data_IF_181406510200
#
_entry.id   IF_181406510200
#
_cell.length_a   1.000
_cell.length_b   1.000
_cell.length_c   1.000
_cell.angle_alpha   90.00
_cell.angle_beta   90.00
_cell.angle_gamma   90.00
#
_symmetry.space_group_name_H-M   'P 1'
#
loop_
_entity.id
_entity.type
_entity.pdbx_description
1 polymer ?
#
# COMPACT_ATOMS: atom_id res chain seq x y z
N UNK A 1 -3.09 -5.21 -1.54
CA UNK A 1 -2.43 -3.83 -1.13
C UNK A 1 -4.20 -3.40 -0.85
N UNK A 2 -4.38 -2.80 -0.20
CA UNK A 2 -5.45 -1.80 0.09
C UNK A 2 -6.92 -1.62 -0.97
N UNK A 3 -7.75 -1.59 -0.22
CA UNK A 3 -8.88 -1.70 -1.16
C UNK A 3 -9.34 -2.89 -1.55
N UNK A 4 -9.87 -3.25 -0.73
CA UNK A 4 -10.10 -4.79 -0.16
C UNK A 4 -11.63 -5.26 -1.39
N UNK A 5 -12.72 -4.31 -1.58
CA UNK A 5 -13.85 -4.08 -1.83
C UNK A 5 -13.61 -2.72 -3.18
N UNK A 6 -14.32 -3.32 -4.28
CA UNK A 6 -14.84 -1.72 -5.15
C UNK A 6 -14.99 -0.96 -4.84
N UNK A 7 -15.97 -1.12 -3.96
CA UNK A 7 -16.72 0.36 -2.85
C UNK A 7 -16.42 0.63 -1.53
N UNK A 8 -16.44 1.90 -1.65
CA UNK A 8 -15.67 2.36 -0.67
C UNK A 8 -16.36 1.68 0.84
N UNK A 9 -16.06 1.49 1.76
CA UNK A 9 -16.32 1.11 2.81
C UNK A 9 -17.21 2.07 3.75
N UNK A 10 -18.89 1.66 4.29
CA UNK A 10 -19.35 2.83 4.82
C UNK A 10 -20.29 3.48 3.82
N UNK A 11 -20.31 3.20 2.57
CA UNK A 11 -21.41 4.44 1.33
C UNK A 11 -22.68 3.70 1.73
N UNK A 12 -22.44 2.14 1.63
CA UNK A 12 -23.80 1.48 1.45
C UNK A 12 -24.19 0.93 2.43
N UNK A 13 -25.45 1.20 2.90
CA UNK A 13 -25.93 -0.17 4.46
C UNK A 13 -25.29 -1.70 4.15
N UNK A 14 -25.52 -2.31 2.89
CA UNK A 14 -25.05 -3.91 2.62
C UNK A 14 -23.88 -3.91 2.83
N UNK A 15 -22.43 -2.89 2.52
CA UNK A 15 -21.03 -2.74 2.83
C UNK A 15 -20.18 -3.63 3.59
N UNK A 16 -20.70 -3.46 4.93
CA UNK A 16 -20.10 -4.72 6.03
C UNK A 16 -20.46 -6.15 5.56
N UNK A 17 -21.57 -6.78 5.01
CA UNK A 17 -21.76 -7.83 4.81
C UNK A 17 -20.91 -8.59 3.60
N UNK A 18 -20.53 -7.48 2.35
CA UNK A 18 -19.97 -7.75 1.10
C UNK A 18 -18.80 -7.73 1.53
N UNK A 19 -18.16 -6.69 2.56
CA UNK A 19 -16.82 -7.01 2.76
C UNK A 19 -16.23 -8.27 3.14
N UNK A 20 -16.84 -8.77 4.81
CA UNK A 20 -17.31 -10.08 5.52
C UNK A 20 -17.19 -11.05 4.59
N UNK A 21 -17.94 -11.09 3.13
CA UNK A 21 -18.21 -12.31 2.60
C UNK A 21 -17.10 -12.52 1.73
N UNK A 22 -16.01 -11.07 0.55
CA UNK A 22 -15.18 -10.62 0.38
C UNK A 22 -14.08 -11.98 1.02
N UNK A 23 -13.48 -11.35 2.14
CA UNK A 23 -12.89 -11.81 2.71
C UNK A 23 -12.78 -13.45 3.36
N UNK A 24 -14.50 -13.88 3.24
CA UNK A 24 -14.59 -15.87 3.48
C UNK A 24 -14.36 -15.95 2.27
N UNK A 25 -14.47 -15.13 0.83
CA UNK A 25 -13.80 -16.18 -0.42
C UNK A 25 -12.80 -16.38 -0.75
N UNK A 26 -11.98 -15.37 -0.30
CA UNK A 26 -10.59 -15.02 -0.05
C UNK A 26 -10.04 -16.00 0.75
N UNK A 27 -10.55 -16.93 1.69
CA UNK A 27 -10.00 -17.59 3.03
C UNK A 27 -10.18 -19.24 1.97
N UNK A 28 -11.38 -18.79 1.53
CA UNK A 28 -12.27 -20.35 0.83
C UNK A 28 -11.01 -21.05 -0.23
N UNK A 29 -10.75 -19.56 -1.11
CA UNK A 29 -9.22 -19.55 -1.89
C UNK A 29 -8.32 -19.90 -1.46
N UNK A 30 -7.59 -19.17 -0.18
CA UNK A 30 -6.44 -19.82 0.55
C UNK A 30 -6.59 -21.13 0.62
N UNK A 31 -7.59 -22.07 1.35
CA UNK A 31 -7.79 -23.13 1.67
C UNK A 31 -7.57 -24.68 0.74
N UNK A 32 -8.35 -23.93 -0.31
CA UNK A 32 -8.17 -24.94 -1.14
C UNK A 32 -6.33 -25.40 -1.35
N UNK A 33 -6.30 -27.32 -1.68
CA UNK A 33 -5.04 -28.06 -1.40
C UNK A 33 -4.08 -27.16 -2.48
N UNK A 34 -4.44 -26.59 -3.84
CA UNK A 34 -3.36 -26.46 -4.21
C UNK A 34 -2.43 -25.19 -3.86
N UNK A 35 -3.23 -24.07 -3.01
CA UNK A 35 -2.98 -23.14 -2.61
C UNK A 35 -1.99 -22.95 -1.07
N UNK A 36 -2.42 -24.44 -0.59
CA UNK A 36 -1.61 -24.45 1.05
C UNK A 36 -0.23 -24.47 0.72
N UNK A 37 0.30 -24.76 0.00
CA UNK A 37 1.80 -24.55 -0.13
C UNK A 37 2.78 -23.17 0.16
N UNK A 38 1.07 -22.52 -0.26
CA UNK A 38 1.91 -21.28 -0.52
C UNK A 38 1.55 -20.53 0.99
N UNK A 39 0.96 -20.94 2.00
CA UNK A 39 0.22 -20.92 3.67
C UNK A 39 1.22 -21.52 3.98
N UNK A 40 2.50 -22.48 3.71
CA UNK A 40 3.42 -22.76 4.48
C UNK A 40 4.63 -21.91 3.81
N UNK A 41 5.24 -21.79 2.77
CA UNK A 41 6.12 -21.47 2.10
C UNK A 41 6.25 -20.01 2.48
N UNK A 42 4.67 -19.09 2.57
CA UNK A 42 5.04 -17.66 2.26
C UNK A 42 4.26 -16.59 2.96
N UNK A 43 4.80 -15.55 3.56
CA UNK A 43 4.11 -14.68 4.50
C UNK A 43 3.42 -13.77 3.69
N UNK A 44 2.16 -13.54 4.00
CA UNK A 44 1.10 -12.72 3.36
C UNK A 44 0.76 -11.95 4.54
N UNK A 45 1.21 -10.50 3.89
CA UNK A 45 0.81 -9.35 4.54
C UNK A 45 -0.14 -7.90 4.13
N UNK A 46 -1.51 -8.09 4.72
CA UNK A 46 -2.39 -7.15 4.43
C UNK A 46 -2.26 -5.85 4.82
N UNK A 47 -2.37 -5.01 3.53
CA UNK A 47 -1.78 -3.53 4.00
C UNK A 47 -3.46 -3.25 4.04
N UNK A 48 -3.57 -1.86 4.69
CA UNK A 48 -5.03 -1.26 4.57
C UNK A 48 -4.63 -0.27 3.21
N UNK A 49 -5.81 -0.16 2.78
CA UNK A 49 -6.08 0.87 1.89
C UNK A 49 -7.53 1.96 2.53
N UNK A 50 -7.10 3.26 1.88
CA UNK A 50 -8.50 4.25 2.38
C UNK A 50 -9.63 3.88 1.97
N UNK A 51 -9.89 3.06 1.39
CA UNK A 51 -11.39 2.66 1.00
C UNK A 51 -11.38 1.75 2.00
N UNK A 52 -11.00 1.24 2.67
CA UNK A 52 -10.87 0.04 3.67
C UNK A 52 -11.66 -0.03 4.68
N UNK A 53 -12.48 -1.02 5.72
CA UNK A 53 -12.56 -0.82 6.99
C UNK A 53 -11.46 -0.93 8.27
N UNK A 54 -11.22 0.26 8.27
CA UNK A 54 -10.36 0.90 9.39
C UNK A 54 -10.95 1.93 10.35
N UNK A 55 -10.49 2.19 11.61
CA UNK A 55 -10.80 3.42 12.44
C UNK A 55 -10.92 4.62 11.98
N UNK A 56 -9.50 5.19 11.11
CA UNK A 56 -9.54 6.01 10.33
C UNK A 56 -9.08 6.22 9.29
N UNK A 57 -9.11 6.36 8.04
CA UNK A 57 -9.06 5.95 6.82
C UNK A 57 -8.73 6.78 5.66
N UNK A 58 -8.60 8.38 6.81
CA UNK A 58 -8.39 9.73 5.64
C UNK A 58 -7.01 10.50 6.52
N UNK A 59 -6.35 9.58 7.51
CA UNK A 59 -4.92 9.71 8.40
C UNK A 59 -4.14 8.61 7.85
N UNK A 60 -3.03 9.17 7.90
CA UNK A 60 -1.84 8.43 8.23
C UNK A 60 -1.12 8.53 9.47
N UNK A 61 -0.49 7.51 10.41
CA UNK A 61 -0.85 6.16 9.44
C UNK A 61 -1.77 5.85 10.12
N UNK A 62 -2.37 4.62 8.95
CA UNK A 62 -3.64 4.09 9.29
C UNK A 62 -3.17 3.09 10.10
N UNK A 63 -4.52 2.91 10.39
CA UNK A 63 -4.65 1.75 11.52
C UNK A 63 -4.89 0.14 11.16
N UNK A 64 -4.42 -1.46 11.43
CA UNK A 64 -4.29 -2.68 10.79
C UNK A 64 -6.50 -2.79 10.61
N UNK A 65 -6.64 -3.07 9.62
CA UNK A 65 -8.03 -3.80 9.19
C UNK A 65 -8.69 -4.14 10.79
N UNK A 66 -10.25 -3.76 11.21
CA UNK A 66 -10.88 -4.28 12.02
C UNK A 66 -11.13 -5.47 12.19
N UNK A 67 -10.51 -6.04 13.35
CA UNK A 67 -10.53 -7.76 13.46
C UNK A 67 -11.87 -8.15 13.36
N UNK A 68 -13.21 -7.29 13.68
CA UNK A 68 -14.35 -7.74 13.65
C UNK A 68 -14.74 -8.38 12.30
N UNK A 69 -14.00 -8.09 11.15
CA UNK A 69 -14.43 -7.78 9.40
C UNK A 69 -13.29 -9.08 9.28
N UNK A 70 -12.32 -9.29 9.80
CA UNK A 70 -11.18 -10.04 8.99
C UNK A 70 -10.39 -10.99 10.01
N UNK A 71 -11.13 -11.16 11.44
CA UNK A 71 -10.89 -12.01 12.37
C UNK A 71 -10.82 -13.71 11.90
N UNK A 72 -12.06 -14.03 10.79
CA UNK A 72 -11.90 -14.90 10.51
C UNK A 72 -10.88 -15.72 9.64
N UNK A 73 -10.45 -14.78 9.20
CA UNK A 73 -9.45 -15.03 8.00
C UNK A 73 -8.18 -16.00 9.04
N UNK A 74 -7.91 -15.14 10.01
CA UNK A 74 -6.49 -15.05 10.39
C UNK A 74 -6.73 -16.49 11.54
N UNK A 75 -7.57 -16.86 12.05
CA UNK A 75 -8.34 -17.46 12.67
C UNK A 75 -8.23 -19.12 12.70
N UNK A 76 -9.08 -18.99 11.28
CA UNK A 76 -8.95 -20.19 10.54
C UNK A 76 -7.77 -20.20 9.38
N UNK A 77 -7.08 -19.62 9.29
CA UNK A 77 -5.32 -19.91 9.12
C UNK A 77 -4.31 -20.92 9.88
N UNK A 78 -4.68 -19.89 10.79
CA UNK A 78 -3.86 -20.37 12.21
C UNK A 78 -4.49 -21.80 12.73
N UNK A 79 -5.80 -22.24 12.62
CA UNK A 79 -6.54 -23.34 12.70
C UNK A 79 -6.02 -24.53 11.58
N UNK A 80 -5.66 -24.24 10.40
CA UNK A 80 -5.16 -25.13 9.61
C UNK A 80 -3.78 -25.39 9.39
N UNK A 81 -3.20 -24.37 9.90
CA UNK A 81 -1.64 -24.59 9.73
C UNK A 81 -1.21 -24.61 10.82
N UNK A 82 -1.69 -24.43 12.01
CA UNK A 82 -1.67 -24.62 13.78
C UNK A 82 -0.42 -22.97 14.24
N UNK A 83 0.74 -23.12 15.09
CA UNK A 83 1.48 -22.34 15.01
C UNK A 83 2.58 -21.34 14.15
N UNK A 84 2.08 -21.83 12.80
CA UNK A 84 2.98 -21.88 11.53
C UNK A 84 2.32 -20.99 10.73
N UNK A 85 1.66 -20.10 10.80
CA UNK A 85 0.29 -19.47 10.18
C UNK A 85 1.34 -17.83 10.15
N UNK A 86 1.79 -17.78 8.78
CA UNK A 86 2.42 -16.54 8.33
C UNK A 86 1.64 -15.19 7.65
N UNK A 87 0.43 -15.42 8.55
CA UNK A 87 -0.25 -14.16 7.84
C UNK A 87 -0.18 -13.00 8.84
N UNK A 88 -0.32 -11.50 8.41
CA UNK A 88 -0.09 -10.32 9.28
C UNK A 88 -0.86 -9.43 8.74
N UNK A 89 -1.78 -8.86 9.70
CA UNK A 89 -2.47 -7.56 9.51
C UNK A 89 -1.66 -6.20 9.71
N UNK A 90 -1.57 -5.07 9.31
CA UNK A 90 -0.31 -4.13 9.59
C UNK A 90 -1.01 -3.20 8.95
N UNK A 91 0.06 -2.16 9.64
CA UNK A 91 -0.89 -0.39 9.60
C UNK A 91 -0.60 -0.14 8.30
N UNK A 92 -0.92 1.10 7.84
CA UNK A 92 -0.35 1.62 5.92
C UNK A 92 0.28 3.22 6.71
N UNK A 93 1.35 3.60 6.51
CA UNK A 93 2.45 2.70 5.80
C UNK A 93 2.75 1.38 6.78
N UNK A 94 3.34 0.61 6.06
CA UNK A 94 4.44 -0.56 7.10
C UNK A 94 5.73 -0.51 6.65
N UNK A 95 6.63 -0.78 7.09
CA UNK A 95 8.19 -1.23 7.14
C UNK A 95 8.18 -2.58 7.16
N UNK A 96 9.02 -3.25 5.72
CA UNK A 96 9.67 -4.99 6.39
C UNK A 96 11.06 -4.88 5.82
N UNK A 97 11.69 -5.63 6.78
CA UNK A 97 13.02 -5.72 6.59
C UNK A 97 12.93 -7.05 6.45
N UNK A 98 13.99 -6.91 5.11
CA UNK A 98 14.21 -8.68 4.56
C UNK A 98 15.56 -8.61 4.38
N UNK A 99 16.36 -9.51 5.10
CA UNK A 99 17.60 -9.58 4.71
C UNK A 99 18.81 -8.29 5.12
N UNK A 100 19.38 -7.46 4.09
CA UNK A 100 19.62 -6.15 4.05
C UNK A 100 18.73 -4.95 3.94
N UNK A 101 18.02 -5.56 3.19
CA UNK A 101 17.08 -4.66 2.34
C UNK A 101 15.77 -4.00 3.42
N UNK A 102 15.66 -2.33 3.71
CA UNK A 102 14.57 -1.79 4.47
C UNK A 102 13.92 -1.49 3.07
N UNK A 103 12.66 -1.93 3.34
CA UNK A 103 11.16 -1.97 2.28
C UNK A 103 10.26 -0.48 3.11
N UNK A 104 9.50 0.24 1.98
CA UNK A 104 8.87 0.49 2.72
C UNK A 104 7.13 0.59 1.86
N UNK A 105 6.09 -0.04 2.53
CA UNK A 105 4.89 0.33 2.05
C UNK A 105 3.87 1.53 2.12
N UNK A 106 2.67 1.75 1.02
CA UNK A 106 2.24 3.12 1.43
C UNK A 106 1.06 2.77 0.21
N UNK A 107 0.29 2.70 1.08
CA UNK A 107 -1.34 2.82 -0.29
C UNK A 107 -1.81 4.20 -0.12
N UNK A 108 -1.65 4.93 -1.11
CA UNK A 108 -2.39 6.28 -0.57
C UNK A 108 -3.01 6.83 -1.37
N UNK A 109 -3.18 7.87 -2.00
CA UNK A 109 -3.67 8.60 -2.95
C UNK A 109 -2.59 10.01 -3.17
N UNK A 110 -1.68 9.77 -2.71
CA UNK A 110 -0.16 11.16 -2.24
C UNK A 110 -0.03 12.01 -3.17
N UNK A 111 -0.33 11.39 -4.71
CA UNK A 111 -0.33 12.64 -5.79
C UNK A 111 -1.90 13.65 -5.90
N UNK A 112 -3.01 12.75 -5.34
CA UNK A 112 -4.04 14.02 -5.58
C UNK A 112 -3.76 14.59 -3.97
N UNK A 113 -3.61 14.10 -3.24
CA UNK A 113 -3.52 14.74 -2.00
C UNK A 113 -2.17 15.63 -1.49
N UNK A 114 -1.15 15.62 -2.19
CA UNK A 114 0.18 16.94 -2.67
C UNK A 114 -0.41 17.72 -3.90
N UNK A 115 -1.17 17.46 -4.61
CA UNK A 115 -1.66 18.20 -5.66
C UNK A 115 -2.57 19.09 -5.11
N UNK A 116 -3.59 18.62 -4.50
CA UNK A 116 -4.52 19.71 -3.77
C UNK A 116 -3.96 20.80 -2.64
N UNK A 117 -2.80 20.34 -2.08
CA UNK A 117 -2.17 20.74 -1.07
C UNK A 117 -0.87 22.01 -1.88
N UNK A 118 -0.72 21.74 -3.08
CA UNK A 118 0.31 22.68 -4.05
C UNK A 118 -0.50 23.91 -4.19
N UNK A 119 0.76 25.25 -3.93
CA UNK A 119 0.48 26.22 -4.99
C UNK A 119 0.55 26.72 -6.02
N UNK A 120 1.56 25.84 -6.34
CA UNK A 120 2.40 25.91 -8.05
C UNK A 120 2.05 24.44 -8.44
N UNK A 121 1.66 24.10 -9.22
CA UNK A 121 1.67 22.82 -10.41
C UNK A 121 3.08 23.37 -11.28
N UNK A 122 3.92 22.41 -11.55
CA UNK A 122 5.22 22.66 -12.79
C UNK A 122 3.98 22.83 -13.73
N UNK A 123 3.62 23.63 -14.25
CA UNK A 123 2.91 23.79 -15.82
C UNK A 123 4.00 24.85 -16.32
N UNK A 124 4.18 24.63 -17.36
CA UNK A 124 4.60 25.05 -18.93
C UNK A 124 3.59 26.05 -19.39
N UNK A 125 2.35 26.76 -18.88
CA UNK A 125 1.51 27.27 -19.87
C UNK A 125 0.52 26.69 -20.25
N UNK A 126 -0.23 25.38 -19.88
CA UNK A 126 -0.76 24.19 -20.44
C UNK A 126 -1.71 23.57 -19.07
N UNK A 127 -2.46 23.95 -18.93
CA UNK A 127 -3.35 23.74 -17.75
C UNK A 127 -3.36 21.88 -17.55
N UNK A 128 -2.88 21.58 -18.44
CA UNK A 128 -2.41 20.32 -18.40
C UNK A 128 -1.31 19.45 -17.95
N UNK A 129 -0.89 18.97 -16.69
CA UNK A 129 0.74 18.45 -16.52
C UNK A 129 1.14 16.78 -16.94
N UNK A 130 1.59 16.93 -18.00
CA UNK A 130 2.46 15.23 -18.03
C UNK A 130 2.13 14.06 -17.17
N UNK A 131 1.91 12.90 -17.53
CA UNK A 131 2.09 12.37 -16.45
C UNK A 131 3.30 11.65 -15.61
N UNK A 132 4.74 11.99 -16.90
CA UNK A 132 5.94 12.06 -16.51
C UNK A 132 6.59 13.12 -15.59
N UNK A 133 5.75 14.37 -15.76
CA UNK A 133 5.85 15.19 -14.69
C UNK A 133 5.55 15.22 -13.32
N UNK A 134 4.88 14.71 -13.36
CA UNK A 134 3.52 14.18 -11.94
C UNK A 134 4.60 13.16 -11.31
N UNK A 135 4.78 12.48 -11.87
CA UNK A 135 5.82 11.05 -11.28
C UNK A 135 7.18 11.84 -10.80
N UNK A 136 7.77 12.58 -11.55
CA UNK A 136 8.76 13.33 -11.38
C UNK A 136 8.72 14.39 -10.32
N UNK A 137 7.90 15.43 -10.35
CA UNK A 137 7.88 15.62 -8.91
C UNK A 137 6.95 15.34 -7.40
N UNK A 138 6.34 13.77 -7.49
CA UNK A 138 6.12 13.28 -6.63
C UNK A 138 7.39 13.21 -5.55
N UNK A 139 8.22 11.94 -6.76
CA UNK A 139 9.39 11.52 -6.23
C UNK A 139 10.57 12.32 -5.86
N UNK A 140 10.78 13.70 -6.17
CA UNK A 140 11.52 14.82 -6.17
C UNK A 140 11.16 15.74 -4.57
N UNK A 141 9.64 15.52 -4.40
CA UNK A 141 9.11 15.97 -3.13
C UNK A 141 9.37 15.42 -2.00
N UNK A 142 8.88 13.90 -2.28
CA UNK A 142 9.16 13.29 -1.02
C UNK A 142 10.81 12.88 -0.59
N UNK A 143 11.31 12.97 -1.50
CA UNK A 143 13.09 12.35 -1.40
C UNK A 143 13.52 13.81 -0.98
N UNK A 144 13.05 14.81 -1.19
CA UNK A 144 13.69 16.35 -1.28
C UNK A 144 13.17 16.53 0.36
N UNK A 145 12.24 16.18 1.12
CA UNK A 145 11.40 16.35 2.45
C UNK A 145 11.77 15.20 3.30
N UNK A 146 12.22 14.29 2.38
CA UNK A 146 12.40 12.63 3.09
C UNK A 146 11.47 12.42 4.53
N UNK A 147 9.84 12.40 3.61
CA UNK A 147 9.17 12.33 4.24
C UNK A 147 8.03 11.71 3.47
N UNK A 148 6.87 10.71 3.75
CA UNK A 148 5.78 10.02 2.67
C UNK A 148 5.07 10.65 2.57
N UNK A 149 4.02 11.48 3.61
CA UNK A 149 3.39 12.64 2.88
C UNK A 149 3.46 13.98 3.15
N UNK A 150 4.52 15.10 2.53
CA UNK A 150 5.20 15.99 3.30
C UNK A 150 3.95 17.14 3.00
N UNK A 151 2.79 17.36 3.67
CA UNK A 151 1.74 18.72 3.38
C UNK A 151 1.61 19.15 5.22
N UNK A 152 1.10 19.70 4.87
CA UNK A 152 0.66 21.00 6.22
C UNK A 152 0.19 19.91 7.75
N UNK A 153 1.27 19.97 8.27
CA UNK A 153 0.58 19.17 9.97
C UNK A 153 -0.27 18.66 10.15
N UNK A 154 -1.07 18.12 10.28
CA UNK A 154 -2.67 17.76 10.76
C UNK A 154 -3.36 17.45 9.80
N UNK A 155 -3.09 17.38 8.08
CA UNK A 155 -4.20 17.10 7.02
C UNK A 155 -4.29 16.19 6.85
N UNK A 156 -2.95 15.57 6.32
CA UNK A 156 -3.51 14.00 6.14
C UNK A 156 -2.66 12.89 6.97
N UNK A 157 -1.62 13.58 8.05
CA UNK A 157 -0.83 13.17 9.20
C UNK A 157 -1.90 13.18 10.65
N UNK A 158 -1.75 11.97 11.05
CA UNK A 158 -1.71 12.09 12.48
C UNK A 158 -0.35 12.80 13.33
N UNK A 159 -0.60 13.88 13.95
CA UNK A 159 0.54 14.66 14.27
C UNK A 159 1.32 13.72 15.37
N UNK A 160 0.77 13.35 16.29
CA UNK A 160 1.17 11.99 17.36
C UNK A 160 2.30 11.65 16.65
N UNK A 161 2.13 10.48 15.67
CA UNK A 161 2.42 9.91 15.22
C UNK A 161 3.38 10.11 13.91
N UNK A 162 3.70 11.29 13.57
CA UNK A 162 4.08 12.09 12.14
C UNK A 162 5.32 11.14 12.36
N UNK A 163 6.74 10.99 12.56
CA UNK A 163 7.84 10.22 13.06
C UNK A 163 7.30 8.70 12.22
N UNK A 164 6.47 8.14 12.04
CA UNK A 164 6.23 6.77 11.14
C UNK A 164 6.34 7.20 10.09
N UNK A 165 6.16 8.39 9.41
CA UNK A 165 6.14 8.83 8.03
C UNK A 165 7.45 9.21 7.43
N UNK A 166 8.63 9.56 8.67
CA UNK A 166 9.65 10.02 7.85
C UNK A 166 10.56 8.84 7.52
N UNK A 167 10.92 9.03 6.13
CA UNK A 167 11.81 8.21 5.86
C UNK A 167 13.20 8.62 6.02
N UNK A 168 13.80 8.57 7.39
CA UNK A 168 15.15 8.64 7.45
C UNK A 168 14.64 7.08 8.20
N UNK A 169 16.25 6.35 8.37
CA UNK A 169 17.40 6.41 7.74
C UNK A 169 16.78 6.36 5.87
N UNK A 170 17.26 6.50 4.94
CA UNK A 170 16.80 6.53 3.60
C UNK A 170 16.37 4.93 3.46
N UNK A 171 15.45 4.58 2.80
CA UNK A 171 15.01 2.79 2.49
C UNK A 171 15.68 2.59 1.69
N UNK A 172 16.14 1.44 1.27
CA UNK A 172 16.47 0.84 -0.78
C UNK A 172 15.18 1.41 -1.40
N UNK A 173 13.93 0.34 -0.93
CA UNK A 173 13.23 0.46 -2.04
C UNK A 173 11.51 1.42 -1.04
N UNK A 174 10.57 1.98 -1.99
CA UNK A 174 9.16 2.77 -1.34
C UNK A 174 8.47 2.01 -2.58
N UNK A 175 7.06 1.39 -1.83
CA UNK A 175 6.14 1.19 -2.76
C UNK A 175 5.21 2.13 -2.04
N UNK A 176 4.51 2.78 -3.54
CA UNK A 176 3.71 3.79 -3.15
C UNK A 176 2.48 3.61 -3.37
N UNK A 177 2.29 2.60 -4.43
CA UNK A 177 0.96 1.65 -4.44
C UNK A 177 -0.38 3.15 -4.75
N UNK A 178 -0.34 4.03 -5.47
CA UNK A 178 -0.67 4.93 -5.60
C UNK A 178 -1.84 5.13 -6.74
N UNK A 179 -3.28 4.70 -7.43
CA UNK A 179 -3.93 4.67 -7.95
C UNK A 179 -4.40 6.46 -9.32
N UNK A 180 -3.83 7.19 -8.45
CA UNK A 180 -3.97 8.20 -9.59
C UNK A 180 -2.54 8.32 -10.17
N UNK A 181 -1.58 7.62 -10.01
CA UNK A 181 -0.41 7.53 -10.81
C UNK A 181 -0.30 6.56 -11.86
N UNK A 182 0.12 6.86 -12.63
CA UNK A 182 0.30 5.26 -13.70
C UNK A 182 1.51 4.46 -12.96
N UNK A 183 1.68 3.57 -13.36
CA UNK A 183 2.96 2.05 -12.97
C UNK A 183 4.60 2.98 -13.06
N UNK A 184 5.13 2.60 -12.48
CA UNK A 184 6.62 3.38 -12.58
C UNK A 184 7.58 2.44 -11.71
N UNK A 185 8.84 2.18 -12.21
CA UNK A 185 9.59 1.97 -11.44
C UNK A 185 11.05 3.29 -11.53
N UNK A 186 11.54 3.46 -11.19
CA UNK A 186 12.17 4.69 -10.56
C UNK A 186 13.68 4.70 -9.68
N UNK A 187 14.66 4.79 -9.85
CA UNK A 187 15.74 4.48 -9.19
C UNK A 187 16.52 6.05 -8.73
N UNK A 188 16.27 6.93 -7.84
CA UNK A 188 17.24 8.18 -7.65
C UNK A 188 18.09 7.45 -6.66
N UNK A 189 19.51 7.87 -7.01
CA UNK A 189 20.19 7.49 -6.00
C UNK A 189 20.51 6.11 -5.59
N UNK A 190 20.52 6.04 -4.00
CA UNK A 190 19.98 4.71 -3.70
C UNK A 190 18.76 3.53 -3.50
N UNK A 191 17.68 4.33 -3.48
CA UNK A 191 16.49 4.10 -3.30
C UNK A 191 15.61 4.38 -4.35
N UNK A 192 15.16 3.19 -4.68
CA UNK A 192 13.97 3.07 -5.57
C UNK A 192 12.58 3.01 -6.03
N UNK A 193 11.90 3.73 -6.11
CA UNK A 193 10.65 4.31 -6.08
C UNK A 193 9.93 3.23 -7.27
N UNK A 194 8.95 2.38 -6.95
CA UNK A 194 8.19 1.72 -7.27
C UNK A 194 6.58 2.26 -7.46
N UNK A 195 5.51 2.14 -8.31
CA UNK A 195 4.14 2.44 -8.45
C UNK A 195 3.59 1.38 -8.97
N UNK A 196 2.47 0.59 -8.60
CA UNK A 196 1.83 0.04 -9.75
C UNK A 196 0.21 -0.03 -9.65
N UNK A 197 -0.26 0.49 -10.80
CA UNK A 197 -1.26 0.27 -10.99
C UNK A 197 -2.56 -0.53 -10.30
N UNK A 198 -4.05 -0.35 -10.62
CA UNK A 198 -4.94 -1.42 -9.91
C UNK A 198 -4.41 -2.38 -10.51
N UNK A 199 -4.81 -3.64 -9.80
CA UNK A 199 -4.38 -4.63 -10.20
C UNK A 199 -6.04 -5.36 -10.99
N UNK A 200 -7.05 -4.35 -10.29
CA UNK A 200 -8.10 -4.80 -11.45
C UNK A 200 -8.33 -4.69 -12.63
N UNK A 201 -7.89 -3.78 -12.68
CA UNK A 201 -7.63 -2.96 -14.01
C UNK A 201 -6.56 -3.98 -15.36
N UNK A 202 -4.99 -3.66 -14.65
CA UNK A 202 -4.08 -3.59 -15.33
C UNK A 202 -3.32 -5.29 -15.32
N UNK A 203 -4.28 -6.29 -14.14
CA UNK A 203 -3.33 -7.37 -13.91
C UNK A 203 -1.76 -7.57 -13.26
N UNK A 204 -1.72 -6.10 -13.51
CA UNK A 204 0.32 -6.31 -12.89
C UNK A 204 0.64 -6.05 -11.66
N UNK A 205 1.47 -6.91 -11.28
CA UNK A 205 2.19 -6.86 -10.24
C UNK A 205 3.93 -6.40 -9.74
N UNK A 206 4.49 -6.23 -8.91
CA UNK A 206 5.39 -6.00 -8.82
C UNK A 206 6.20 -7.27 -8.13
N UNK A 207 7.42 -7.79 -8.58
CA UNK A 207 8.29 -8.59 -8.33
C UNK A 207 9.49 -7.82 -7.54
N UNK A 208 10.19 -8.35 -6.41
CA UNK A 208 11.45 -7.87 -5.79
C UNK A 208 12.12 -8.95 -5.20
N UNK A 209 13.09 -8.82 -6.05
CA UNK A 209 14.22 -9.55 -5.72
C UNK A 209 15.09 -8.97 -4.32
N UNK A 210 14.96 -9.35 -3.05
CA UNK A 210 16.01 -8.60 -1.98
C UNK A 210 17.43 -9.12 -2.45
N UNK A 211 18.09 -10.04 -2.88
CA UNK A 211 19.71 -9.92 -3.21
C UNK A 211 19.79 -9.37 -4.20
N UNK A 212 19.56 -9.83 -5.38
CA UNK A 212 19.72 -8.48 -6.49
C UNK A 212 19.98 -7.04 -5.91
N UNK A 213 18.21 -6.89 -5.71
CA UNK A 213 17.90 -5.44 -5.42
C UNK A 213 17.48 -4.74 -6.29
N UNK A 214 17.14 -6.06 -7.38
CA UNK A 214 16.05 -5.29 -8.87
C UNK A 214 14.86 -5.61 -8.26
N UNK A 215 13.92 -4.71 -8.87
CA UNK A 215 12.46 -4.73 -9.21
C UNK A 215 12.04 -4.90 -10.60
N UNK A 216 10.99 -5.84 -10.89
CA UNK A 216 10.65 -5.58 -12.38
C UNK A 216 9.10 -6.34 -12.03
N UNK A 217 8.08 -5.41 -13.42
CA UNK A 217 6.56 -5.53 -12.92
C UNK A 217 6.31 -6.44 -14.24
N UNK A 218 5.59 -7.84 -13.58
CA UNK A 218 4.97 -8.76 -14.06
C UNK A 218 3.62 -8.21 -14.68
N UNK A 219 3.28 -9.11 -15.60
CA UNK A 219 1.77 -8.64 -15.44
C UNK A 219 1.10 -10.54 -15.74
N UNK A 220 0.08 -10.96 -15.85
CA UNK A 220 -0.91 -11.54 -15.64
C UNK A 220 -1.51 -11.94 -17.25
#
# INVERSE_FOLDING_TARGET
MGNFTSTEFGTVKSSHEHYMQGFERMNKLLALPKFRILLMSCYFVIVPGPGDATICNQLLPEQPLITDFTSNIKDRIDNLLGNNSRFFSTTNPCRIRHLIRKMVFCRGDLVNTLLNSSIFTSGSGKKITSPSELKEMLITTILGQGHLCPNKPGANSVLRHDAALLLYPAPDIIFICDTSCPSFIWTSEKTTFCNVESFSQSKSFLCYDATSGKCQKLAV
#
